data_IF_875318582829
#
_entry.id   IF_875318582829
#
_cell.length_a   1.000
_cell.length_b   1.000
_cell.length_c   1.000
_cell.angle_alpha   90.00
_cell.angle_beta   90.00
_cell.angle_gamma   90.00
#
_symmetry.space_group_name_H-M   'P 1'
#
loop_
_entity.id
_entity.type
_entity.pdbx_description
1 polymer ?
#
# COMPACT_ATOMS: atom_id res chain seq x y z
N UNK A 1 12.94 12.92 55.84
CA UNK A 1 12.82 11.38 55.00
C UNK A 1 11.20 12.07 53.81
N UNK A 2 10.85 13.07 53.59
CA UNK A 2 9.33 12.99 53.24
C UNK A 2 10.10 13.88 51.78
N UNK A 3 10.83 13.93 50.68
CA UNK A 3 10.66 14.58 49.57
C UNK A 3 10.88 13.69 48.72
N UNK A 4 10.89 12.17 48.51
CA UNK A 4 10.44 11.62 47.41
C UNK A 4 9.16 10.67 46.78
N UNK A 5 7.72 11.51 47.94
CA UNK A 5 7.05 11.48 47.40
C UNK A 5 5.86 12.21 46.33
N UNK A 6 6.61 13.63 46.20
CA UNK A 6 6.00 14.72 45.49
C UNK A 6 6.72 14.64 44.32
N UNK A 7 7.91 13.90 44.11
CA UNK A 7 8.53 13.81 42.84
C UNK A 7 7.97 12.50 41.56
N UNK A 8 7.48 11.66 42.92
CA UNK A 8 7.15 10.63 41.87
C UNK A 8 5.48 11.16 41.27
N UNK A 9 4.65 12.12 41.84
CA UNK A 9 3.23 12.49 41.25
C UNK A 9 3.37 13.33 40.18
N UNK A 10 4.81 13.84 39.91
CA UNK A 10 4.44 15.30 38.72
C UNK A 10 5.28 14.05 36.94
N UNK A 11 4.93 13.10 36.94
CA UNK A 11 5.65 12.67 36.14
C UNK A 11 3.96 11.85 35.22
N UNK A 12 2.80 11.79 36.09
CA UNK A 12 2.37 11.10 35.56
C UNK A 12 0.54 11.76 34.36
N UNK A 13 1.33 12.53 33.57
CA UNK A 13 0.38 13.48 32.76
C UNK A 13 1.07 14.49 31.78
N UNK A 14 1.59 14.33 31.43
CA UNK A 14 2.33 14.96 30.15
C UNK A 14 1.77 13.90 28.79
N UNK A 15 0.44 13.91 28.90
CA UNK A 15 -0.11 13.06 27.81
C UNK A 15 0.61 14.25 26.48
N UNK A 16 1.70 13.31 25.78
CA UNK A 16 2.61 13.87 24.37
C UNK A 16 1.62 14.32 23.56
N UNK A 17 1.38 15.66 23.22
CA UNK A 17 0.99 16.44 22.02
C UNK A 17 0.83 15.25 20.61
N UNK A 18 1.95 15.02 20.48
CA UNK A 18 2.24 14.18 18.94
C UNK A 18 1.30 12.96 19.14
N UNK A 19 0.92 12.75 20.54
CA UNK A 19 -0.19 11.19 20.62
C UNK A 19 -1.51 11.31 19.69
N UNK A 20 -1.81 12.70 19.53
CA UNK A 20 -3.23 12.84 19.72
C UNK A 20 -3.40 12.79 18.18
N UNK A 21 -2.99 13.33 17.54
CA UNK A 21 -2.67 13.02 16.01
C UNK A 21 -1.61 11.92 15.82
N UNK A 22 -1.34 10.96 16.05
CA UNK A 22 -0.90 9.54 15.27
C UNK A 22 -1.67 8.57 15.22
N UNK A 23 -2.83 8.31 15.71
CA UNK A 23 -3.97 7.61 15.54
C UNK A 23 -4.53 7.83 14.65
N UNK A 24 -4.82 9.23 14.44
CA UNK A 24 -6.06 9.93 13.34
C UNK A 24 -4.93 9.58 12.07
N UNK A 25 -3.60 9.77 11.59
CA UNK A 25 -2.69 9.72 10.79
C UNK A 25 -2.36 7.87 10.49
N UNK A 26 -2.48 6.97 11.26
CA UNK A 26 -2.91 5.46 11.02
C UNK A 26 -3.37 5.37 10.42
N UNK A 27 -5.24 5.61 11.20
CA UNK A 27 -6.29 5.64 10.35
C UNK A 27 -6.58 6.34 8.77
N UNK A 28 -5.86 7.10 8.28
CA UNK A 28 -5.66 8.02 7.25
C UNK A 28 -4.52 6.75 6.46
N UNK A 29 -3.84 6.31 6.87
CA UNK A 29 -2.68 5.61 6.03
C UNK A 29 -3.26 4.60 5.86
N UNK A 30 -4.18 3.64 6.72
CA UNK A 30 -4.78 2.25 6.61
C UNK A 30 -5.89 3.01 5.41
N UNK A 31 -6.83 3.78 5.60
CA UNK A 31 -7.61 3.69 4.52
C UNK A 31 -7.28 3.61 3.06
N UNK A 32 -6.13 4.89 3.08
CA UNK A 32 -5.54 5.42 1.51
C UNK A 32 -4.87 3.34 1.09
N UNK A 33 -4.18 2.75 2.37
CA UNK A 33 -4.04 1.69 1.90
C UNK A 33 -4.94 0.61 1.12
N UNK A 34 -5.73 0.43 1.97
CA UNK A 34 -6.98 -0.56 1.54
C UNK A 34 -7.49 -0.01 0.52
N UNK A 35 -8.05 1.51 0.07
CA UNK A 35 -8.33 1.80 -1.34
C UNK A 35 -7.20 1.57 -2.90
N UNK A 36 -5.98 2.29 -1.93
CA UNK A 36 -4.85 2.26 -2.91
C UNK A 36 -3.90 0.84 -3.25
N UNK A 37 -4.49 -0.14 -2.49
CA UNK A 37 -3.87 -1.44 -2.70
C UNK A 37 -5.23 -2.34 -3.86
N UNK A 38 -6.39 -1.98 -3.56
CA UNK A 38 -7.55 -2.61 -4.48
C UNK A 38 -7.25 -3.06 -6.00
N UNK A 39 -6.46 -2.26 -6.27
CA UNK A 39 -6.04 -2.20 -7.90
C UNK A 39 -5.17 -3.54 -8.13
N UNK A 40 -4.40 -4.13 -7.19
CA UNK A 40 -4.02 -4.85 -7.23
C UNK A 40 -4.33 -6.68 -7.42
N UNK A 41 -5.71 -6.23 -6.35
CA UNK A 41 -6.46 -8.59 -6.41
C UNK A 41 -7.76 -7.77 -7.33
N UNK A 42 -7.85 -6.56 -8.22
CA UNK A 42 -8.99 -6.02 -9.37
C UNK A 42 -9.02 -7.58 -10.70
N UNK A 43 -8.15 -7.95 -10.90
CA UNK A 43 -8.07 -9.21 -11.38
C UNK A 43 -8.34 -10.42 -11.13
N UNK A 44 -8.16 -10.68 -9.90
CA UNK A 44 -9.01 -12.36 -8.92
C UNK A 44 -10.09 -11.69 -8.85
N UNK A 45 -10.63 -10.50 -8.93
CA UNK A 45 -12.66 -10.33 -8.50
C UNK A 45 -12.81 -10.31 -9.72
N UNK A 46 -12.54 -9.80 -10.64
CA UNK A 46 -13.23 -10.37 -12.31
C UNK A 46 -12.34 -11.65 -12.80
N UNK A 47 -12.07 -12.77 -12.45
CA UNK A 47 -11.78 -14.01 -12.73
C UNK A 47 -12.30 -14.41 -13.64
N UNK A 48 -13.97 -14.70 -13.44
CA UNK A 48 -14.56 -15.33 -13.84
C UNK A 48 -15.12 -14.55 -15.43
N UNK A 49 -15.32 -13.39 -14.94
CA UNK A 49 -15.64 -12.84 -16.11
C UNK A 49 -14.32 -12.53 -17.21
N UNK A 50 -13.10 -12.92 -16.85
CA UNK A 50 -11.80 -12.92 -18.02
C UNK A 50 -12.21 -14.06 -18.38
N UNK A 51 -12.40 -14.90 -17.72
CA UNK A 51 -12.26 -16.36 -18.40
C UNK A 51 -13.02 -16.94 -19.09
N UNK A 52 -14.21 -16.52 -19.07
CA UNK A 52 -15.54 -16.55 -19.98
C UNK A 52 -15.24 -15.36 -21.19
N UNK A 53 -14.87 -13.94 -21.15
CA UNK A 53 -14.87 -13.15 -22.18
C UNK A 53 -13.53 -13.65 -23.24
N UNK A 54 -12.37 -13.52 -22.48
CA UNK A 54 -11.20 -14.15 -23.36
C UNK A 54 -11.02 -15.44 -23.19
N UNK A 55 -11.89 -16.60 -23.28
CA UNK A 55 -11.55 -17.82 -23.19
C UNK A 55 -9.88 -18.39 -22.70
N UNK A 56 -9.59 -17.66 -21.90
CA UNK A 56 -8.34 -18.07 -21.58
C UNK A 56 -7.62 -19.14 -21.05
N UNK A 57 -6.98 -19.98 -20.85
CA UNK A 57 -6.35 -21.07 -20.54
C UNK A 57 -5.93 -21.21 -18.70
N UNK A 58 -5.96 -22.06 -18.59
CA UNK A 58 -5.72 -22.15 -16.65
C UNK A 58 -4.44 -21.31 -16.41
N UNK A 59 -3.78 -21.12 -17.17
CA UNK A 59 -2.10 -20.25 -16.56
C UNK A 59 -3.07 -18.56 -16.92
N UNK A 60 -3.94 -18.04 -17.60
CA UNK A 60 -4.61 -16.84 -17.71
C UNK A 60 -4.22 -15.78 -16.51
N UNK A 61 -5.10 -16.29 -15.68
CA UNK A 61 -4.89 -15.73 -14.24
C UNK A 61 -3.68 -15.86 -13.36
N UNK A 62 -3.02 -16.95 -13.35
CA UNK A 62 -1.43 -16.96 -12.69
C UNK A 62 -0.67 -15.83 -13.32
N UNK A 63 -0.94 -15.91 -14.31
CA UNK A 63 -0.06 -14.66 -15.11
C UNK A 63 0.13 -13.37 -14.72
N UNK A 64 -1.82 -12.84 -14.89
CA UNK A 64 -2.04 -11.57 -14.66
C UNK A 64 -1.56 -11.18 -13.09
N UNK A 65 -1.81 -12.49 -12.25
CA UNK A 65 -1.18 -12.45 -10.62
C UNK A 65 0.43 -12.60 -10.69
N UNK A 66 1.03 -12.97 -11.68
CA UNK A 66 2.68 -12.80 -11.38
C UNK A 66 3.01 -11.65 -12.15
N UNK A 67 2.70 -10.53 -13.11
CA UNK A 67 3.00 -10.03 -13.87
C UNK A 67 2.63 -8.57 -12.85
N UNK A 68 1.54 -8.53 -11.78
CA UNK A 68 1.22 -7.82 -10.72
C UNK A 68 2.71 -7.73 -9.88
N UNK A 69 2.80 -9.02 -9.54
CA UNK A 69 4.01 -8.80 -8.84
C UNK A 69 5.47 -8.76 -8.82
N UNK A 70 5.56 -8.92 -10.44
CA UNK A 70 6.81 -8.44 -11.36
C UNK A 70 7.34 -7.22 -10.91
N UNK A 71 5.97 -6.38 -11.92
CA UNK A 71 6.06 -5.18 -11.88
C UNK A 71 6.46 -4.05 -10.59
N UNK A 72 5.88 -5.03 -9.34
CA UNK A 72 6.22 -4.53 -8.10
C UNK A 72 7.76 -4.33 -7.64
N UNK A 73 8.07 -5.75 -8.03
CA UNK A 73 9.63 -6.43 -7.96
C UNK A 73 10.24 -4.77 -8.54
N UNK A 74 10.37 -4.58 -9.88
CA UNK A 74 10.73 -3.75 -10.63
C UNK A 74 10.49 -2.29 -10.35
N UNK A 75 9.27 -1.91 -9.91
CA UNK A 75 9.24 -0.84 -9.48
C UNK A 75 9.84 -0.22 -7.60
N UNK A 76 9.88 -1.67 -7.34
CA UNK A 76 10.56 -1.41 -6.01
C UNK A 76 12.17 -1.53 -6.07
N UNK A 77 12.52 -2.16 -6.46
CA UNK A 77 13.94 -1.88 -7.00
C UNK A 77 14.82 -0.55 -7.96
N UNK A 78 13.51 -0.07 -8.69
CA UNK A 78 13.96 1.40 -9.27
C UNK A 78 13.80 2.46 -7.93
N UNK A 79 12.78 2.60 -7.38
CA UNK A 79 12.55 3.43 -6.12
C UNK A 79 14.12 3.26 -5.15
N UNK A 80 14.25 2.16 -4.75
CA UNK A 80 15.61 1.84 -4.19
C UNK A 80 16.59 2.05 -4.55
N UNK A 81 16.89 1.82 -5.96
CA UNK A 81 18.02 2.44 -6.95
C UNK A 81 18.25 4.22 -6.92
N UNK A 82 16.80 4.61 -7.36
CA UNK A 82 17.16 6.17 -7.53
C UNK A 82 17.23 7.01 -5.74
N UNK A 83 16.76 5.86 -4.98
CA UNK A 83 16.61 7.17 -3.62
C UNK A 83 15.48 7.77 -3.10
N UNK A 84 14.49 7.39 -4.43
CA UNK A 84 13.29 8.35 -4.81
C UNK A 84 12.63 8.80 -3.21
N UNK A 85 12.11 7.48 -2.57
CA UNK A 85 11.37 7.84 -1.25
C UNK A 85 12.26 8.56 0.03
N UNK A 86 13.72 8.89 -0.39
CA UNK A 86 14.05 9.65 1.08
C UNK A 86 14.49 11.03 0.20
N UNK A 87 14.30 11.20 -0.76
CA UNK A 87 14.48 12.72 -1.27
C UNK A 87 12.82 13.57 -2.12
N UNK A 88 12.19 12.80 -2.51
CA UNK A 88 11.00 12.85 -2.03
C UNK A 88 10.23 12.87 -1.17
N UNK A 89 9.48 14.10 -1.13
CA UNK A 89 7.70 14.08 0.01
C UNK A 89 7.35 13.16 -0.63
N UNK A 90 6.70 11.97 1.05
CA UNK A 90 6.02 10.78 0.96
C UNK A 90 4.61 11.39 0.08
N UNK A 91 4.06 12.46 0.42
CA UNK A 91 2.70 12.85 -0.15
C UNK A 91 2.71 12.37 -1.77
N UNK A 92 3.70 13.01 -2.69
CA UNK A 92 4.08 12.96 -3.69
C UNK A 92 4.39 11.62 -4.21
N UNK A 93 4.84 10.66 -3.78
CA UNK A 93 4.99 9.16 -3.95
C UNK A 93 3.76 8.75 -3.73
N UNK A 94 2.87 8.75 -2.69
CA UNK A 94 1.81 8.02 -2.66
C UNK A 94 0.76 8.58 -3.59
N UNK A 95 0.35 9.44 -3.94
CA UNK A 95 -0.43 10.13 -4.72
C UNK A 95 -0.06 9.93 -6.04
N UNK A 96 1.07 9.97 -6.28
CA UNK A 96 1.49 9.44 -7.84
C UNK A 96 1.33 7.98 -8.30
N UNK A 97 1.67 7.42 -7.01
CA UNK A 97 2.12 5.96 -7.16
C UNK A 97 0.14 5.49 -7.43
N UNK A 98 -0.61 5.78 -6.35
CA UNK A 98 -1.99 5.69 -6.13
C UNK A 98 -2.42 5.71 -7.44
N UNK A 99 -2.39 7.60 -8.04
CA UNK A 99 -3.03 8.14 -9.64
C UNK A 99 -2.41 6.90 -10.71
N UNK A 100 -1.29 6.19 -10.43
CA UNK A 100 -0.49 5.94 -11.30
C UNK A 100 -0.95 4.67 -11.83
N UNK A 101 -1.74 3.80 -10.60
CA UNK A 101 -1.76 2.45 -10.82
C UNK A 101 -2.96 2.45 -10.98
N UNK A 102 -4.56 3.52 -10.35
CA UNK A 102 -5.40 3.43 -11.06
C UNK A 102 -5.36 3.94 -12.59
N UNK A 103 -4.96 4.38 -12.49
CA UNK A 103 -4.81 4.52 -14.32
C UNK A 103 -4.30 3.60 -15.04
N UNK A 104 -3.53 2.75 -14.75
CA UNK A 104 -3.34 1.45 -15.44
C UNK A 104 -4.54 0.65 -15.24
N UNK A 105 -4.59 0.32 -13.81
CA UNK A 105 -6.23 -0.69 -13.77
C UNK A 105 -7.24 -0.20 -14.35
N UNK A 106 -7.28 1.52 -14.94
CA UNK A 106 -8.28 1.88 -15.58
C UNK A 106 -7.99 1.25 -17.19
N UNK A 107 -6.95 1.27 -17.79
CA UNK A 107 -5.81 0.65 -18.58
C UNK A 107 -6.42 -0.84 -18.82
N UNK A 108 -6.50 -1.36 -18.20
CA UNK A 108 -6.17 -2.67 -17.74
C UNK A 108 -8.31 -2.98 -18.11
N UNK A 109 -9.38 -2.38 -17.83
CA UNK A 109 -10.29 -2.64 -17.56
C UNK A 109 -10.93 -2.46 -19.29
N UNK A 110 -10.45 -1.52 -19.90
CA UNK A 110 -10.89 -1.24 -21.20
C UNK A 110 -10.32 -1.64 -22.63
N UNK A 111 -8.85 -1.61 -22.08
CA UNK A 111 -7.88 -2.08 -23.19
C UNK A 111 -7.76 -3.35 -23.80
N UNK A 112 -7.47 -4.43 -22.75
CA UNK A 112 -7.17 -5.56 -23.13
C UNK A 112 -8.49 -6.66 -24.02
N UNK A 113 -8.26 -7.17 -24.94
CA UNK A 113 -9.00 -8.25 -25.35
C UNK A 113 -8.72 -9.62 -25.36
N UNK A 114 -6.95 -9.78 -24.35
CA UNK A 114 -6.84 -10.75 -24.15
C UNK A 114 -5.76 -11.12 -23.19
N UNK A 115 -5.84 -11.79 -22.54
CA UNK A 115 -4.74 -12.07 -21.29
C UNK A 115 -3.25 -11.35 -21.89
N UNK A 116 -2.84 -11.52 -23.10
CA UNK A 116 -1.51 -10.78 -23.26
C UNK A 116 -1.31 -9.73 -23.12
N UNK A 117 -2.33 -9.06 -23.60
CA UNK A 117 -2.58 -7.86 -24.06
C UNK A 117 -3.00 -7.05 -22.58
N UNK A 118 -3.39 -7.90 -21.84
CA UNK A 118 -3.33 -7.35 -20.27
C UNK A 118 -2.10 -7.03 -19.50
N UNK A 119 -1.09 -7.76 -19.60
CA UNK A 119 0.29 -8.08 -18.71
C UNK A 119 0.66 -6.46 -18.85
N UNK A 120 1.08 -5.99 -19.81
CA UNK A 120 1.91 -4.63 -19.64
C UNK A 120 0.98 -3.48 -18.64
N UNK A 121 -0.23 -3.97 -18.39
CA UNK A 121 -1.17 -2.89 -17.74
C UNK A 121 -0.95 -3.61 -16.31
N UNK A 122 -0.63 -4.55 -16.01
CA UNK A 122 -0.49 -5.74 -14.94
C UNK A 122 0.75 -5.09 -14.28
N UNK A 123 2.12 -5.43 -14.89
CA UNK A 123 2.97 -5.25 -15.22
C UNK A 123 3.25 -3.41 -14.50
N UNK A 124 2.67 -2.69 -15.07
CA UNK A 124 2.54 -1.04 -14.62
C UNK A 124 1.77 -0.84 -13.56
N UNK A 125 0.85 -1.02 -13.05
CA UNK A 125 -0.27 -1.56 -11.92
C UNK A 125 0.88 -1.75 -10.29
N UNK A 126 2.07 -3.06 -10.44
CA UNK A 126 2.23 -3.25 -9.20
C UNK A 126 3.89 -2.42 -9.60
N UNK A 127 4.31 -1.92 -10.89
CA UNK A 127 5.52 -0.61 -10.49
C UNK A 127 4.96 0.19 -9.71
N UNK A 128 3.52 1.13 -10.11
CA UNK A 128 3.14 2.08 -9.24
C UNK A 128 3.06 2.10 -7.91
N UNK A 129 2.45 0.33 -7.51
CA UNK A 129 1.76 0.41 -6.29
C UNK A 129 3.40 0.21 -5.29
N UNK A 130 4.14 -0.14 -6.03
CA UNK A 130 5.85 -0.15 -4.84
C UNK A 130 5.88 1.02 -4.57
N UNK A 131 5.57 2.21 -5.16
CA UNK A 131 5.22 3.81 -4.41
C UNK A 131 4.32 3.98 -3.36
N UNK A 132 3.62 3.07 -3.42
CA UNK A 132 2.55 3.23 -2.28
C UNK A 132 2.77 2.79 -0.77
N UNK A 133 2.93 1.08 -0.91
CA UNK A 133 2.83 0.34 0.02
C UNK A 133 4.77 0.33 0.91
N UNK A 134 5.63 0.60 0.79
CA UNK A 134 6.95 0.94 0.98
C UNK A 134 6.60 2.32 1.97
N UNK A 135 6.49 2.95 1.12
CA UNK A 135 6.24 4.50 1.70
C UNK A 135 4.94 5.05 2.46
N UNK A 136 4.16 4.31 2.92
CA UNK A 136 2.87 4.54 3.80
C UNK A 136 3.43 3.50 5.25
N UNK A 137 4.53 2.78 4.84
CA UNK A 137 5.38 2.13 6.28
C UNK A 137 6.24 2.72 6.58
N UNK A 138 7.29 3.38 5.83
CA UNK A 138 8.24 4.56 6.40
C UNK A 138 7.28 5.48 6.77
N UNK A 139 6.54 6.04 6.41
CA UNK A 139 5.83 7.08 7.11
C UNK A 139 5.03 6.61 8.57
N UNK A 140 4.45 5.98 8.99
CA UNK A 140 3.83 4.83 10.03
C UNK A 140 4.95 4.80 10.92
N UNK A 141 6.04 3.93 10.42
CA UNK A 141 7.24 4.30 11.26
C UNK A 141 7.72 5.49 12.09
N UNK A 142 8.01 6.28 11.30
CA UNK A 142 8.36 7.91 11.61
C UNK A 142 7.46 8.35 12.38
N UNK A 143 6.27 7.98 12.52
CA UNK A 143 5.06 8.70 13.83
C UNK A 143 5.19 7.78 15.07
N UNK A 144 5.43 6.48 14.60
CA UNK A 144 5.07 5.42 15.89
C UNK A 144 6.72 5.03 16.17
N UNK A 145 7.34 5.78 17.67
CA UNK A 145 8.71 5.25 18.12
C UNK A 145 8.87 4.07 19.03
N UNK A 146 7.49 4.13 19.78
CA UNK A 146 7.19 2.65 20.60
C UNK A 146 6.85 1.81 20.51
N UNK A 147 5.77 1.89 19.28
CA UNK A 147 4.40 1.02 19.50
C UNK A 147 4.40 0.53 17.73
N UNK A 148 5.98 1.04 16.87
CA UNK A 148 5.91 0.77 15.30
C UNK A 148 5.22 -0.89 14.85
N UNK A 149 5.31 -2.17 15.83
CA UNK A 149 4.71 -3.00 15.32
C UNK A 149 3.48 -3.20 15.33
N UNK A 150 2.89 -2.34 16.24
CA UNK A 150 1.34 -1.79 15.67
C UNK A 150 0.86 -1.23 14.75
N UNK A 151 1.49 -0.62 14.61
CA UNK A 151 1.68 0.32 13.61
C UNK A 151 1.58 -0.34 11.96
N UNK A 152 2.25 -0.83 12.08
CA UNK A 152 2.58 -1.73 11.07
C UNK A 152 1.71 -2.79 11.21
N UNK A 153 1.90 -3.51 12.21
CA UNK A 153 0.43 -4.77 12.49
C UNK A 153 -0.93 -4.15 11.18
N UNK A 154 -1.11 -3.02 11.64
CA UNK A 154 -2.97 -2.08 11.63
C UNK A 154 -2.97 -2.37 9.69
N UNK A 155 -1.64 -1.37 9.22
CA UNK A 155 -0.68 -1.33 8.04
C UNK A 155 -1.08 -2.76 7.13
N UNK A 156 -0.45 -3.74 7.61
CA UNK A 156 -0.53 -4.92 6.98
C UNK A 156 -2.03 -5.44 7.12
N UNK A 157 -2.79 -5.69 8.19
CA UNK A 157 -4.17 -5.77 8.53
C UNK A 157 -4.93 -5.22 7.68
N UNK A 158 -4.81 -3.67 7.55
CA UNK A 158 -5.07 -2.85 6.34
C UNK A 158 -5.44 -3.44 4.71
N UNK A 159 -3.73 -4.10 4.37
CA UNK A 159 -3.68 -4.47 3.04
C UNK A 159 -4.43 -5.56 2.79
N UNK A 160 -4.68 -6.72 4.26
CA UNK A 160 -5.22 -7.61 3.49
C UNK A 160 -6.96 -7.95 3.70
N UNK A 161 -7.60 -6.65 4.61
CA UNK A 161 -8.69 -6.66 4.58
C UNK A 161 -9.18 -5.93 2.79
N UNK A 162 -7.87 -4.87 2.48
CA UNK A 162 -8.03 -4.35 1.32
C UNK A 162 -7.67 -5.80 0.07
N UNK A 163 -7.56 -6.83 0.40
CA UNK A 163 -7.93 -8.31 -0.37
C UNK A 163 -8.67 -8.68 -0.57
N UNK A 164 -10.35 -8.44 0.43
CA UNK A 164 -11.25 -9.12 0.21
C UNK A 164 -12.65 -8.18 -0.17
N UNK A 165 -11.90 -6.83 -0.80
CA UNK A 165 -12.57 -5.57 -1.26
C UNK A 165 -13.60 -6.35 -2.53
N UNK A 166 -12.42 -6.49 -3.54
CA UNK A 166 -12.83 -6.73 -4.72
C UNK A 166 -13.60 -7.89 -4.96
#
# INVERSE_FOLDING_TARGET
>A
MTESATERAGTAGEANPEAAGRWRQLAVLATCLVLGMAPWFSASAVASSLHVAWGGGSLALPLLAVAVQLGFAVGALGLALTGAPDVVAPRWLLSAGTAAAALANVGFALVPTDTAAALPFRLLTGAALAAVYPVALKVAAGWFRRERGLAVGVLIGALTLGSALP
#
